data_IF_848372857040
#
_entry.id   IF_848372857040
#
_cell.length_a   1.000
_cell.length_b   1.000
_cell.length_c   1.000
_cell.angle_alpha   90.00
_cell.angle_beta   90.00
_cell.angle_gamma   90.00
#
_symmetry.space_group_name_H-M   'P 1'
#
loop_
_entity.id
_entity.type
_entity.pdbx_description
1 polymer ?
#
# COMPACT_ATOMS: atom_id res chain seq x y z
N UNK A 1 26.14 -79.33 42.79
CA UNK A 1 25.77 -79.35 41.77
C UNK A 1 25.37 -78.25 40.72
N UNK A 2 25.50 -77.21 40.13
CA UNK A 2 25.54 -76.64 38.88
C UNK A 2 23.68 -75.28 39.09
N UNK A 3 24.00 -74.52 39.41
CA UNK A 3 23.27 -73.50 38.89
C UNK A 3 22.44 -73.73 37.85
N UNK A 4 21.47 -72.45 37.75
CA UNK A 4 20.56 -72.12 36.52
C UNK A 4 20.09 -70.86 37.15
N UNK A 5 20.33 -70.00 36.81
CA UNK A 5 19.59 -68.47 37.05
C UNK A 5 19.07 -68.40 36.03
N UNK A 6 17.77 -68.31 35.75
CA UNK A 6 16.93 -68.28 34.47
C UNK A 6 16.74 -67.20 34.63
N UNK A 7 17.13 -65.53 33.71
CA UNK A 7 16.92 -64.64 33.70
C UNK A 7 15.32 -64.14 32.91
N UNK A 8 14.63 -64.15 33.20
CA UNK A 8 13.36 -63.67 32.40
C UNK A 8 13.17 -62.45 32.07
N UNK A 9 13.26 -61.90 30.83
CA UNK A 9 13.30 -60.73 30.42
C UNK A 9 12.09 -59.91 30.25
N UNK A 10 11.99 -58.78 31.41
CA UNK A 10 10.63 -58.21 31.17
C UNK A 10 10.81 -57.63 29.71
N UNK A 11 10.29 -57.78 28.41
CA UNK A 11 9.70 -57.32 27.03
C UNK A 11 8.79 -55.94 27.39
N UNK A 12 9.51 -55.03 28.04
CA UNK A 12 8.42 -53.50 28.25
C UNK A 12 7.47 -53.06 26.48
N UNK A 13 6.81 -53.20 26.07
CA UNK A 13 5.63 -52.80 25.03
C UNK A 13 5.94 -51.69 25.29
N UNK A 14 6.61 -50.45 24.97
CA UNK A 14 6.40 -49.16 24.95
C UNK A 14 5.48 -48.99 23.40
N UNK A 15 4.47 -48.55 23.76
CA UNK A 15 3.30 -48.71 22.53
C UNK A 15 3.67 -47.02 22.39
N UNK A 16 4.87 -46.84 21.52
CA UNK A 16 5.08 -45.54 21.02
C UNK A 16 3.92 -45.31 20.41
N UNK A 17 3.14 -44.11 21.18
CA UNK A 17 2.55 -43.42 20.53
C UNK A 17 3.08 -42.68 19.07
N UNK A 18 2.99 -42.19 17.86
CA UNK A 18 3.41 -41.56 17.35
C UNK A 18 3.41 -40.19 18.02
N UNK A 19 4.49 -39.68 18.24
CA UNK A 19 4.24 -38.10 18.78
C UNK A 19 4.21 -37.87 17.15
N UNK A 20 2.95 -37.20 17.20
CA UNK A 20 2.53 -36.05 16.22
C UNK A 20 3.90 -34.96 15.96
N UNK A 21 4.73 -35.67 14.53
CA UNK A 21 5.70 -34.59 14.47
C UNK A 21 4.96 -33.42 14.09
N UNK A 22 4.97 -32.89 15.29
CA UNK A 22 4.49 -31.13 14.83
C UNK A 22 5.46 -30.55 14.27
N UNK A 23 5.61 -30.85 12.54
CA UNK A 23 6.60 -29.88 11.88
C UNK A 23 6.40 -28.19 12.26
N UNK A 24 6.93 -27.54 13.12
CA UNK A 24 6.76 -26.29 13.86
C UNK A 24 6.09 -25.77 12.40
N UNK A 25 4.91 -25.20 12.48
CA UNK A 25 4.44 -24.10 12.29
C UNK A 25 5.12 -22.88 12.05
N UNK A 26 5.77 -23.22 10.46
CA UNK A 26 6.47 -21.68 9.96
C UNK A 26 5.14 -20.91 9.06
N UNK A 27 4.89 -19.70 10.40
CA UNK A 27 4.51 -18.60 10.18
C UNK A 27 5.42 -17.65 10.40
N UNK A 28 5.16 -16.54 10.13
CA UNK A 28 4.08 -15.85 9.09
C UNK A 28 4.22 -16.06 7.28
N UNK A 29 3.45 -16.74 6.63
CA UNK A 29 3.48 -17.32 5.17
C UNK A 29 3.30 -15.68 4.40
N UNK A 30 3.41 -14.97 4.29
CA UNK A 30 3.44 -13.91 3.26
C UNK A 30 4.80 -12.98 3.07
N UNK A 31 5.68 -13.80 2.42
CA UNK A 31 7.34 -13.35 2.24
C UNK A 31 7.17 -12.84 0.58
N UNK A 32 5.93 -13.04 -0.13
CA UNK A 32 5.80 -13.00 -1.36
C UNK A 32 6.49 -10.98 -1.90
N UNK A 33 5.69 -10.12 -0.86
CA UNK A 33 6.16 -8.72 -1.29
C UNK A 33 6.87 -8.39 -0.32
N UNK A 34 8.34 -9.13 -0.03
CA UNK A 34 9.28 -8.73 1.40
C UNK A 34 9.26 -7.64 0.75
N UNK A 35 10.32 -7.14 0.62
CA UNK A 35 10.24 -5.62 -0.12
C UNK A 35 9.28 -4.56 0.66
N UNK A 36 8.54 -4.78 0.26
CA UNK A 36 7.01 -3.82 1.01
C UNK A 36 7.44 -4.16 2.58
N UNK A 37 7.23 -5.10 3.00
CA UNK A 37 7.01 -5.61 4.17
C UNK A 37 8.16 -5.33 5.01
N UNK A 38 9.56 -5.22 4.58
CA UNK A 38 10.75 -4.79 4.68
C UNK A 38 10.54 -3.08 4.96
N UNK A 39 10.16 -2.50 4.12
CA UNK A 39 9.59 -1.26 4.32
C UNK A 39 8.88 -0.49 5.46
N UNK A 40 7.80 -1.14 5.20
CA UNK A 40 6.92 -0.57 6.39
C UNK A 40 6.97 -1.43 7.69
N UNK A 41 7.78 -2.14 7.64
CA UNK A 41 8.21 -2.65 9.28
C UNK A 41 9.64 -0.81 9.60
N UNK A 42 10.67 -0.57 8.70
CA UNK A 42 10.60 0.08 9.72
C UNK A 42 10.83 1.11 9.80
N UNK A 43 9.59 1.70 9.04
CA UNK A 43 8.57 2.46 9.24
C UNK A 43 7.91 2.28 10.53
N UNK A 44 7.16 1.23 10.91
CA UNK A 44 6.68 1.46 11.94
C UNK A 44 7.14 1.24 13.19
N UNK A 45 8.61 0.89 13.00
CA UNK A 45 9.45 1.02 14.35
C UNK A 45 10.02 2.18 14.64
N UNK A 46 9.42 2.94 14.03
CA UNK A 46 9.96 4.54 14.05
C UNK A 46 9.37 4.95 15.50
N UNK A 47 8.12 4.65 15.55
CA UNK A 47 6.84 4.80 16.40
C UNK A 47 5.46 3.97 16.01
N UNK A 48 5.31 2.91 16.86
CA UNK A 48 4.62 1.56 17.04
C UNK A 48 4.48 1.54 18.80
N UNK A 49 2.86 2.47 18.68
CA UNK A 49 2.25 2.41 20.17
C UNK A 49 1.53 1.69 20.30
N UNK A 50 1.07 0.95 19.33
CA UNK A 50 0.20 -0.43 19.48
C UNK A 50 0.87 -1.83 19.76
N UNK A 51 2.19 -1.35 20.16
CA UNK A 51 3.18 -2.84 20.15
C UNK A 51 3.14 -3.82 18.95
N UNK A 52 2.71 -3.66 17.29
CA UNK A 52 2.80 -4.24 16.80
C UNK A 52 4.03 -5.52 16.53
N UNK A 53 4.02 -6.88 16.18
CA UNK A 53 5.04 -7.29 16.36
C UNK A 53 5.98 -7.57 14.87
N UNK A 54 5.10 -7.27 14.06
CA UNK A 54 5.36 -7.17 12.67
C UNK A 54 4.54 -7.31 11.71
N UNK A 55 5.06 -6.41 10.49
CA UNK A 55 3.83 -6.52 9.77
C UNK A 55 3.55 -7.73 8.62
N UNK A 56 4.05 -8.76 8.48
CA UNK A 56 3.66 -10.06 7.61
C UNK A 56 2.81 -10.46 8.69
N UNK A 57 2.37 -10.61 9.62
CA UNK A 57 1.15 -11.02 10.66
C UNK A 57 -0.04 -10.21 9.77
N UNK A 58 0.13 -9.09 9.50
CA UNK A 58 -1.41 -8.77 9.12
C UNK A 58 -1.75 -8.94 7.73
N UNK A 59 -0.76 -9.65 6.86
CA UNK A 59 -0.78 -9.70 5.40
C UNK A 59 -1.34 -11.23 5.46
N UNK A 60 -1.34 -11.66 6.90
CA UNK A 60 -2.21 -13.16 7.56
C UNK A 60 -3.33 -13.59 7.34
N UNK A 61 -4.26 -14.33 7.36
CA UNK A 61 -5.56 -14.60 7.69
C UNK A 61 -5.78 -14.34 9.51
N UNK A 62 -6.88 -13.84 10.02
CA UNK A 62 -7.41 -13.32 11.10
C UNK A 62 -6.76 -14.16 12.54
N UNK A 63 -6.70 -15.59 12.23
CA UNK A 63 -6.10 -16.41 13.28
C UNK A 63 -4.56 -16.27 13.59
N UNK A 64 -4.00 -15.51 12.60
CA UNK A 64 -2.76 -15.95 12.36
C UNK A 64 -2.08 -14.10 12.52
N UNK A 65 -2.80 -13.51 11.90
CA UNK A 65 -2.29 -12.16 12.44
C UNK A 65 -3.02 -11.50 14.03
N UNK A 66 -3.69 -12.14 14.72
CA UNK A 66 -4.07 -12.25 16.04
C UNK A 66 -2.83 -12.55 16.57
N UNK A 67 -1.41 -13.21 16.40
CA UNK A 67 -0.13 -13.84 16.99
C UNK A 67 0.65 -12.33 17.29
N UNK A 68 0.18 -11.60 16.19
CA UNK A 68 1.53 -10.46 15.48
C UNK A 68 0.56 -9.06 16.01
N UNK A 69 -0.77 -9.19 16.79
CA UNK A 69 -1.60 -7.94 16.70
C UNK A 69 -0.92 -6.14 17.50
N UNK A 70 -0.33 -6.86 19.02
CA UNK A 70 -0.24 -6.18 19.66
C UNK A 70 -1.63 -5.66 20.61
N UNK A 71 -1.52 -4.36 20.53
CA UNK A 71 -2.66 -4.11 21.17
C UNK A 71 -4.03 -3.66 19.72
N UNK A 72 -4.43 -3.80 18.67
CA UNK A 72 -5.06 -4.35 18.06
C UNK A 72 -5.71 -5.39 18.65
N UNK A 73 -7.33 -4.86 18.81
CA UNK A 73 -8.26 -6.28 19.22
C UNK A 73 -8.69 -6.80 17.63
N UNK A 74 -9.25 -5.98 16.88
CA UNK A 74 -9.97 -6.48 15.56
C UNK A 74 -8.60 -7.25 14.51
N UNK A 75 -8.42 -8.48 14.51
CA UNK A 75 -7.37 -8.90 13.66
C UNK A 75 -7.78 -8.70 11.36
N UNK A 76 -9.19 -8.48 11.56
CA UNK A 76 -9.14 -8.08 9.95
C UNK A 76 -8.74 -6.62 9.99
N UNK A 77 -8.81 -5.96 11.30
CA UNK A 77 -7.72 -4.37 10.72
C UNK A 77 -6.69 -4.38 10.99
N UNK A 78 -5.78 -5.22 11.23
CA UNK A 78 -4.29 -5.29 11.47
C UNK A 78 -3.42 -4.56 10.43
N UNK A 79 -3.65 -4.79 8.85
CA UNK A 79 -3.37 -3.89 8.11
C UNK A 79 -3.33 -2.82 8.03
N UNK A 80 -4.87 -2.61 8.19
CA UNK A 80 -5.06 -0.99 7.97
C UNK A 80 -4.52 -0.54 9.07
N UNK A 81 -4.36 -0.85 10.52
CA UNK A 81 -3.14 -0.14 11.57
C UNK A 81 -1.82 -0.02 11.22
N UNK A 82 -1.45 -1.00 10.66
CA UNK A 82 -0.17 -1.56 10.04
C UNK A 82 0.55 -0.21 9.55
N UNK A 83 -0.72 -0.16 8.22
CA UNK A 83 -0.31 0.75 6.96
C UNK A 83 -0.65 2.07 7.44
N UNK A 84 -2.01 2.41 8.48
CA UNK A 84 -1.84 4.35 8.86
C UNK A 84 -0.61 4.85 9.40
N UNK A 85 -0.07 3.36 10.46
CA UNK A 85 0.85 3.94 11.46
C UNK A 85 2.16 4.12 11.00
N UNK A 86 2.33 3.28 9.70
CA UNK A 86 3.54 3.37 8.95
C UNK A 86 3.56 4.84 8.07
N UNK A 87 2.79 5.10 7.42
CA UNK A 87 2.04 6.39 6.58
C UNK A 87 2.54 7.33 7.33
N UNK A 88 1.66 7.38 8.73
CA UNK A 88 1.75 8.78 9.67
C UNK A 88 3.68 8.78 10.11
N UNK A 89 4.24 7.77 10.39
CA UNK A 89 5.63 7.97 10.90
C UNK A 89 6.94 8.32 9.63
N UNK A 90 5.98 8.18 8.13
CA UNK A 90 6.56 8.53 6.75
C UNK A 90 6.41 9.82 6.90
N UNK A 91 5.23 10.30 6.54
CA UNK A 91 4.80 11.75 6.55
C UNK A 91 5.13 12.45 7.61
N UNK A 92 5.64 12.36 8.59
CA UNK A 92 6.09 12.71 9.95
C UNK A 92 7.73 13.40 9.39
N UNK A 93 8.10 12.37 8.62
CA UNK A 93 9.73 12.55 8.14
C UNK A 93 10.14 13.06 6.64
N UNK A 94 9.00 13.11 6.42
CA UNK A 94 8.55 14.16 5.01
C UNK A 94 9.17 12.92 3.79
N UNK A 95 9.29 12.14 4.05
CA UNK A 95 9.47 10.38 3.50
C UNK A 95 8.50 9.90 2.26
N UNK A 96 8.36 10.57 1.29
CA UNK A 96 7.43 10.00 0.48
C UNK A 96 7.60 8.78 0.00
N UNK A 97 8.87 8.06 -0.49
CA UNK A 97 9.36 6.52 -0.53
C UNK A 97 8.64 5.74 0.33
N UNK A 98 8.92 6.19 2.02
CA UNK A 98 8.11 5.36 2.63
C UNK A 98 6.16 5.58 2.80
N UNK A 99 5.76 6.70 2.50
CA UNK A 99 4.31 7.12 2.52
C UNK A 99 4.07 5.70 1.17
N UNK A 100 4.46 6.15 -0.01
CA UNK A 100 4.12 5.04 -0.98
C UNK A 100 4.53 3.35 -0.90
N UNK A 101 5.29 3.01 -0.03
CA UNK A 101 5.53 1.86 0.47
C UNK A 101 4.08 1.33 1.50
N UNK A 102 3.66 2.40 2.27
CA UNK A 102 2.01 2.32 3.71
C UNK A 102 1.56 1.73 2.97
N UNK A 103 1.05 3.20 1.48
CA UNK A 103 0.20 2.62 0.80
C UNK A 103 -0.05 1.42 0.15
N UNK A 104 1.25 1.17 -0.67
CA UNK A 104 1.05 -0.45 -1.49
C UNK A 104 0.84 -1.58 -0.27
N UNK A 105 1.23 -0.88 0.74
CA UNK A 105 1.00 -2.27 1.98
C UNK A 105 -0.49 -2.35 2.02
N UNK A 106 -0.89 -1.47 2.14
CA UNK A 106 -2.62 -1.27 2.41
C UNK A 106 -3.44 -1.68 2.12
N UNK A 107 -2.80 -1.92 0.07
CA UNK A 107 -3.49 -2.48 -0.98
C UNK A 107 -2.93 -3.67 -1.40
N UNK A 108 -2.07 -4.35 -1.05
CA UNK A 108 -1.74 -5.94 -0.67
C UNK A 108 -2.80 -6.78 -0.16
N UNK A 109 -3.05 -7.47 -1.15
CA UNK A 109 -3.67 -8.70 -0.82
C UNK A 109 -3.19 -9.78 0.59
N UNK A 110 -4.50 -9.95 1.56
CA UNK A 110 -4.47 -10.83 2.69
C UNK A 110 -4.30 -12.16 2.10
N UNK A 111 -3.24 -12.83 3.06
CA UNK A 111 -3.70 -14.50 2.60
C UNK A 111 -4.98 -15.10 3.41
N UNK A 112 -5.96 -15.52 2.75
CA UNK A 112 -7.33 -15.92 3.65
C UNK A 112 -7.29 -17.70 3.73
N UNK A 113 -6.29 -18.14 3.65
CA UNK A 113 -5.52 -19.64 3.80
C UNK A 113 -6.54 -20.44 2.71
N UNK A 114 -7.28 -20.17 2.19
CA UNK A 114 -8.30 -20.79 0.75
C UNK A 114 -7.93 -20.04 -0.72
N UNK A 115 -7.98 -20.55 -1.77
CA UNK A 115 -7.68 -20.16 -3.13
C UNK A 115 -9.65 -20.03 -3.21
N UNK A 116 -9.86 -18.40 -3.53
CA UNK A 116 -10.83 -17.70 -3.68
C UNK A 116 -11.66 -17.31 -2.74
N UNK A 117 -10.80 -17.04 -1.48
CA UNK A 117 -11.94 -16.69 -0.29
C UNK A 117 -11.47 -15.40 -0.07
N UNK A 118 -12.16 -14.40 -0.57
CA UNK A 118 -12.29 -12.63 -0.24
C UNK A 118 -11.56 -12.66 1.46
N UNK A 119 -11.23 -11.93 1.77
CA UNK A 119 -10.66 -10.90 2.80
C UNK A 119 -11.53 -10.34 3.28
N UNK A 120 -11.75 -10.43 4.65
CA UNK A 120 -12.97 -9.44 5.58
C UNK A 120 -12.42 -8.25 5.26
N UNK A 121 -13.22 -6.83 5.50
CA UNK A 121 -13.24 -5.52 5.26
C UNK A 121 -12.69 -5.10 6.56
N UNK A 122 -11.69 -4.27 6.90
CA UNK A 122 -11.86 -3.70 8.13
C UNK A 122 -12.97 -3.12 8.44
N UNK A 123 -13.95 -3.46 9.36
CA UNK A 123 -15.00 -2.01 9.62
C UNK A 123 -14.80 -1.38 10.98
N UNK A 124 -13.78 -2.20 12.01
CA UNK A 124 -13.68 -1.33 13.49
C UNK A 124 -12.97 -0.25 13.74
N UNK A 125 -11.66 0.23 12.64
CA UNK A 125 -10.87 0.91 12.77
C UNK A 125 -10.99 1.75 11.61
N UNK A 126 -11.12 3.58 12.10
CA UNK A 126 -11.34 3.92 10.98
C UNK A 126 -9.42 4.86 10.82
N UNK A 127 -8.93 4.93 9.98
CA UNK A 127 -7.93 5.26 9.57
C UNK A 127 -7.57 6.65 9.67
N UNK A 128 -6.23 7.50 10.62
CA UNK A 128 -6.31 8.29 10.63
C UNK A 128 -5.69 9.52 9.58
N UNK A 129 -4.74 8.40 8.65
CA UNK A 129 -4.84 9.35 7.35
C UNK A 129 -5.72 8.78 5.89
N UNK A 130 -6.12 9.88 5.36
CA UNK A 130 -7.10 10.13 4.26
C UNK A 130 -6.72 9.17 3.43
N UNK A 131 -5.63 9.20 2.89
CA UNK A 131 -4.95 8.64 1.91
C UNK A 131 -5.38 7.06 2.22
N UNK A 132 -4.56 6.44 2.98
CA UNK A 132 -5.06 5.34 3.61
C UNK A 132 -6.66 4.93 3.73
N UNK A 133 -6.96 5.28 4.16
CA UNK A 133 -9.11 5.21 4.66
C UNK A 133 -9.30 5.22 2.86
N UNK A 134 -8.84 5.79 1.75
CA UNK A 134 -9.21 5.93 0.81
C UNK A 134 -8.71 4.22 0.08
N UNK A 135 -8.43 3.74 0.60
CA UNK A 135 -7.48 2.31 0.23
C UNK A 135 -7.97 1.15 0.82
N UNK A 136 -8.61 -0.01 -0.05
CA UNK A 136 -8.72 -1.42 0.53
C UNK A 136 -7.85 -2.29 0.31
N UNK A 137 -7.71 -3.91 0.79
CA UNK A 137 -6.89 -4.95 0.45
C UNK A 137 -7.55 -5.24 -1.34
N UNK A 138 -6.58 -5.67 -2.07
CA UNK A 138 -6.63 -6.36 -2.77
C UNK A 138 -7.59 -8.20 -2.79
N UNK A 139 -7.84 -8.64 -3.28
CA UNK A 139 -8.78 -9.83 -2.81
C UNK A 139 -8.20 -10.96 -3.95
N UNK A 140 -8.33 -12.50 -3.29
CA UNK A 140 -7.50 -13.64 -4.07
C UNK A 140 -8.22 -13.40 -5.64
N UNK A 141 -7.71 -13.35 -6.59
CA UNK A 141 -8.01 -12.99 -7.63
C UNK A 141 -8.45 -14.52 -8.49
N UNK A 142 -8.46 -15.22 -7.58
CA UNK A 142 -9.97 -16.27 -7.71
C UNK A 142 -11.15 -16.37 -7.61
N UNK A 143 -10.95 -15.31 -6.55
CA UNK A 143 -12.43 -14.92 -6.31
C UNK A 143 -13.27 -14.56 -7.00
N UNK A 144 -14.96 -14.15 -7.01
CA UNK A 144 -15.48 -13.45 -7.99
C UNK A 144 -15.45 -12.32 -8.06
N UNK A 145 -15.18 -11.66 -9.17
CA UNK A 145 -15.17 -10.13 -9.38
C UNK A 145 -13.56 -9.89 -8.98
N UNK A 146 -13.19 -10.82 -8.37
CA UNK A 146 -11.86 -10.20 -7.75
C UNK A 146 -10.88 -9.10 -8.66
N UNK A 147 -10.90 -9.76 -9.98
CA UNK A 147 -9.84 -9.09 -10.70
C UNK A 147 -10.13 -7.47 -11.37
N UNK A 148 -11.68 -7.27 -11.25
CA UNK A 148 -12.14 -6.21 -11.32
C UNK A 148 -11.97 -5.29 -10.60
N UNK A 149 -12.67 -5.42 -9.02
CA UNK A 149 -11.95 -4.52 -8.04
C UNK A 149 -10.39 -4.83 -7.97
N UNK A 150 -9.81 -5.67 -7.77
CA UNK A 150 -8.54 -5.43 -7.70
C UNK A 150 -8.18 -4.08 -8.88
N UNK A 151 -7.95 -4.39 -10.05
CA UNK A 151 -8.19 -2.91 -10.97
C UNK A 151 -8.84 -1.94 -10.33
N UNK A 152 -9.79 -1.70 -9.62
CA UNK A 152 -9.81 -0.54 -9.04
C UNK A 152 -9.09 -0.01 -8.29
N UNK A 153 -8.67 -0.91 -6.70
CA UNK A 153 -7.68 -0.88 -5.72
C UNK A 153 -6.73 -0.61 -6.43
N UNK A 154 -5.65 -0.95 -7.91
CA UNK A 154 -4.56 -0.48 -8.20
C UNK A 154 -5.17 1.02 -8.79
N UNK A 155 -6.43 1.64 -9.45
CA UNK A 155 -6.35 3.03 -9.98
C UNK A 155 -5.74 4.18 -8.81
N UNK A 156 -7.12 3.89 -7.26
CA UNK A 156 -7.12 4.30 -6.27
C UNK A 156 -5.81 4.53 -6.02
N UNK A 157 -5.06 3.12 -5.80
CA UNK A 157 -3.48 3.34 -5.35
C UNK A 157 -2.53 3.82 -6.04
N UNK A 158 -2.71 4.11 -7.30
CA UNK A 158 -2.10 5.53 -8.19
C UNK A 158 -2.21 6.81 -8.04
N UNK A 159 -3.62 6.72 -7.92
CA UNK A 159 -3.69 7.90 -7.60
C UNK A 159 -3.35 8.35 -6.34
N UNK A 160 -3.56 7.82 -4.76
CA UNK A 160 -3.24 8.01 -3.68
C UNK A 160 -1.67 8.01 -3.60
N UNK A 161 -0.74 7.34 -4.54
CA UNK A 161 0.75 7.70 -4.68
C UNK A 161 0.93 8.86 -5.51
N UNK A 162 0.68 9.47 -6.54
CA UNK A 162 0.19 10.79 -7.53
C UNK A 162 0.25 11.73 -6.00
N UNK A 163 -0.34 11.57 -5.43
CA UNK A 163 -1.37 12.48 -4.53
C UNK A 163 -0.51 13.04 -3.62
N UNK A 164 0.94 12.31 -3.12
CA UNK A 164 2.22 12.65 -1.99
C UNK A 164 3.33 13.07 -3.21
N UNK A 165 3.12 12.98 -4.49
CA UNK A 165 4.49 12.85 -5.15
C UNK A 165 5.09 11.75 -5.19
N UNK A 166 4.78 10.64 -5.09
CA UNK A 166 5.51 9.44 -5.79
C UNK A 166 5.32 8.94 -6.82
N UNK A 167 6.04 7.90 -7.40
CA UNK A 167 5.77 7.38 -8.59
C UNK A 167 4.19 6.55 -9.51
N UNK A 168 3.84 6.76 -9.64
CA UNK A 168 2.28 5.90 -10.03
C UNK A 168 2.57 4.83 -10.43
N UNK A 169 3.76 4.51 -11.08
CA UNK A 169 3.54 2.90 -11.53
C UNK A 169 3.80 1.73 -10.66
N UNK A 170 4.23 2.73 -9.27
CA UNK A 170 4.73 1.82 -8.14
C UNK A 170 2.95 1.42 -7.56
N UNK A 171 1.78 1.83 -7.90
CA UNK A 171 0.80 0.92 -7.77
C UNK A 171 0.71 -0.70 -8.08
N UNK A 172 1.35 -0.85 -9.54
CA UNK A 172 1.69 -2.43 -9.87
C UNK A 172 2.09 -3.63 -8.21
N UNK A 173 3.37 -2.61 -7.71
CA UNK A 173 3.96 -3.26 -7.04
C UNK A 173 2.42 -3.81 -5.94
N UNK A 174 1.54 -3.46 -5.64
CA UNK A 174 0.66 -4.71 -4.89
C UNK A 174 -0.30 -5.07 -5.59
N UNK A 175 -0.11 -5.39 -7.00
CA UNK A 175 -0.42 -6.80 -7.83
C UNK A 175 -0.18 -8.43 -7.39
N UNK A 176 -1.25 -8.90 -7.16
CA UNK A 176 -1.17 -10.34 -6.95
C UNK A 176 -0.93 -11.06 -7.89
N UNK A 177 -0.43 -12.37 -7.44
CA UNK A 177 -0.74 -13.67 -8.39
C UNK A 177 -1.11 -13.85 -9.69
N UNK A 178 -1.42 -14.42 -10.64
CA UNK A 178 -1.96 -14.72 -11.04
C UNK A 178 -3.49 -15.76 -10.50
N UNK A 179 -4.52 -16.34 -10.99
CA UNK A 179 -5.58 -16.85 -10.36
C UNK A 179 -5.29 -18.56 -10.00
N UNK A 180 -5.13 -19.19 -8.60
CA UNK A 180 -5.24 -20.32 -8.39
C UNK A 180 -6.14 -21.24 -8.57
N UNK A 181 -6.32 -22.74 -8.78
CA UNK A 181 -7.12 -23.09 -8.69
C UNK A 181 -8.58 -23.30 -7.39
N UNK A 182 -9.51 -22.78 -7.70
CA UNK A 182 -10.78 -23.15 -6.81
C UNK A 182 -11.01 -24.57 -6.39
N UNK A 183 -10.50 -24.62 -5.09
CA UNK A 183 -10.81 -26.32 -4.32
C UNK A 183 -9.32 -27.17 -4.37
N UNK A 184 -8.25 -25.90 -4.14
CA UNK A 184 -6.58 -26.84 -4.31
C UNK A 184 -6.72 -27.38 -2.83
N UNK A 185 -5.85 -28.83 -2.60
CA UNK A 185 -6.24 -28.84 -1.23
C UNK A 185 -5.45 -28.58 -0.32
N UNK A 186 -4.39 -27.71 -1.07
CA UNK A 186 -3.38 -27.02 -0.04
C UNK A 186 -3.98 -25.93 0.23
N UNK A 187 -4.77 -24.95 -0.33
CA UNK A 187 -5.17 -23.96 -0.25
C UNK A 187 -4.48 -23.27 -0.65
N UNK A 188 -3.10 -23.25 -1.09
CA UNK A 188 -2.38 -21.80 -1.46
C UNK A 188 -1.78 -21.58 -2.56
N UNK A 189 -2.67 -22.34 -3.88
CA UNK A 189 -2.69 -21.23 -5.49
C UNK A 189 -1.53 -21.32 -5.53
N UNK A 190 -1.50 -19.99 -6.46
CA UNK A 190 -0.16 -19.59 -6.50
C UNK A 190 0.78 -18.71 -5.80
N UNK A 191 2.05 -19.12 -5.50
CA UNK A 191 2.48 -18.77 -4.69
C UNK A 191 4.11 -18.50 -4.23
N UNK A 192 4.57 -17.71 -3.58
CA UNK A 192 5.98 -17.86 -3.49
C UNK A 192 6.34 -17.49 -1.55
N UNK A 193 7.05 -18.00 -0.91
CA UNK A 193 7.96 -17.40 0.16
C UNK A 193 8.95 -17.34 0.88
N UNK A 194 9.50 -16.67 0.67
CA UNK A 194 11.25 -16.75 0.72
C UNK A 194 11.41 -15.78 1.22
N UNK A 195 11.90 -15.41 2.96
CA UNK A 195 12.63 -14.66 4.27
C UNK A 195 13.73 -14.30 3.46
N UNK A 196 14.14 -14.85 2.68
CA UNK A 196 15.65 -14.22 2.47
C UNK A 196 15.85 -13.95 0.99
N UNK A 197 14.62 -13.47 0.43
CA UNK A 197 14.57 -12.31 -1.14
C UNK A 197 14.37 -11.06 -0.52
N UNK A 198 14.86 -10.35 -0.17
CA UNK A 198 15.43 -8.47 -0.27
C UNK A 198 13.55 -8.33 -0.83
N UNK A 199 14.29 -8.31 -2.35
CA UNK A 199 13.11 -7.76 -3.52
C UNK A 199 11.68 -8.65 -3.71
N UNK A 200 11.65 -9.16 -2.97
CA UNK A 200 10.44 -9.91 -2.75
C UNK A 200 10.37 -10.75 -3.69
N UNK A 201 9.96 -12.23 -3.87
CA UNK A 201 10.04 -13.57 -4.66
C UNK A 201 9.17 -13.40 -5.96
N UNK A 202 8.14 -12.63 -5.55
CA UNK A 202 6.89 -12.28 -6.63
C UNK A 202 7.60 -11.69 -7.70
N UNK A 203 8.62 -10.40 -7.15
CA UNK A 203 8.95 -9.63 -8.51
C UNK A 203 10.48 -10.61 -9.02
N UNK A 204 11.40 -11.24 -8.54
CA UNK A 204 12.43 -11.81 -8.54
C UNK A 204 11.82 -13.03 -9.22
N UNK A 205 11.23 -13.86 -9.50
CA UNK A 205 10.68 -14.95 -10.40
C UNK A 205 9.55 -14.51 -10.97
N UNK A 206 9.10 -13.55 -11.29
CA UNK A 206 8.57 -12.28 -12.23
C UNK A 206 6.89 -13.13 -12.41
N UNK A 207 6.29 -13.36 -11.02
CA UNK A 207 5.42 -14.26 -10.82
C UNK A 207 4.06 -13.49 -10.55
N UNK A 208 4.62 -11.92 -10.45
CA UNK A 208 3.24 -10.74 -10.51
C UNK A 208 2.44 -10.70 -11.42
N UNK A 209 1.53 -10.43 -12.00
CA UNK A 209 0.62 -10.07 -13.00
C UNK A 209 0.03 -8.51 -12.44
N UNK A 210 0.58 -8.12 -13.01
CA UNK A 210 0.03 -6.09 -13.37
C UNK A 210 -1.74 -6.08 -12.97
N UNK A 211 -2.34 -5.25 -12.45
CA UNK A 211 -3.27 -5.19 -12.52
C UNK A 211 -3.57 -3.61 -13.61
N UNK A 212 -2.77 -3.07 -13.87
CA UNK A 212 -2.88 -2.16 -14.68
C UNK A 212 -1.59 -1.68 -15.88
N UNK A 213 -1.87 -1.56 -17.12
CA UNK A 213 -1.12 -1.39 -17.51
C UNK A 213 -0.71 0.28 -18.00
N UNK A 214 0.67 1.00 -18.10
CA UNK A 214 1.07 1.66 -18.22
C UNK A 214 0.24 3.08 -18.54
N UNK A 215 -0.68 2.62 -19.25
CA UNK A 215 -1.65 3.43 -19.98
C UNK A 215 -2.56 3.97 -19.23
N UNK A 216 -3.44 2.37 -18.41
CA UNK A 216 -4.15 2.88 -17.35
C UNK A 216 -3.74 3.40 -16.23
N UNK A 217 -2.22 3.23 -15.44
CA UNK A 217 -2.18 4.21 -14.72
C UNK A 217 -1.48 5.44 -14.97
N UNK A 218 -1.82 6.06 -16.36
CA UNK A 218 -0.95 7.29 -16.55
C UNK A 218 -3.04 7.65 -16.90
N UNK A 219 -3.83 7.03 -17.31
CA UNK A 219 -5.39 7.53 -17.31
C UNK A 219 -6.09 7.89 -15.90
N UNK A 220 -5.34 6.69 -14.39
CA UNK A 220 -6.06 6.88 -13.25
C UNK A 220 -5.19 7.83 -13.00
N UNK A 221 -4.59 8.82 -12.96
CA UNK A 221 -4.03 9.89 -12.44
C UNK A 221 -3.64 10.90 -13.39
N UNK A 222 -4.24 11.23 -14.57
CA UNK A 222 -4.84 11.82 -15.59
C UNK A 222 -6.72 12.44 -14.77
N UNK A 223 -7.24 11.76 -14.43
CA UNK A 223 -8.74 12.00 -13.49
C UNK A 223 -8.07 13.21 -12.50
N UNK A 224 -7.12 13.57 -12.21
CA UNK A 224 -6.78 14.51 -10.70
C UNK A 224 -7.26 15.80 -11.07
N UNK A 225 -8.09 16.93 -10.74
CA UNK A 225 -8.40 18.16 -11.20
C UNK A 225 -6.91 18.67 -11.11
N UNK A 226 -6.86 19.11 -12.48
CA UNK A 226 -5.57 20.24 -13.02
C UNK A 226 -6.20 21.33 -12.77
N UNK A 227 -4.64 22.63 -12.09
CA UNK A 227 -4.88 23.68 -12.77
C UNK A 227 -4.85 23.71 -14.71
N UNK A 228 -5.43 24.27 -15.05
CA UNK A 228 -4.96 25.39 -16.37
C UNK A 228 -5.50 26.78 -16.63
N UNK A 229 -4.23 27.46 -17.10
CA UNK A 229 -5.10 28.98 -17.70
C UNK A 229 -6.00 29.00 -18.29
N UNK A 230 -7.48 29.49 -18.20
CA UNK A 230 -8.66 29.54 -18.69
C UNK A 230 -8.23 29.96 -20.76
N UNK A 231 -7.39 30.96 -20.19
CA UNK A 231 -6.46 32.01 -21.54
C UNK A 231 -5.35 31.00 -22.01
N UNK A 232 -5.68 30.05 -22.92
CA UNK A 232 -4.34 29.72 -23.17
C UNK A 232 -3.62 30.29 -24.48
N UNK A 233 -4.56 31.33 -24.81
CA UNK A 233 -3.65 32.27 -26.44
C UNK A 233 -2.84 32.95 -25.58
N UNK A 234 -2.72 33.60 -24.73
CA UNK A 234 -1.88 34.40 -23.82
C UNK A 234 -0.67 33.29 -22.65
N UNK A 235 -2.12 32.50 -22.29
CA UNK A 235 -0.99 31.81 -21.46
C UNK A 235 -0.73 30.41 -21.78
N UNK A 236 0.17 29.88 -22.50
CA UNK A 236 0.05 28.94 -23.52
C UNK A 236 0.90 27.63 -22.98
N UNK A 237 0.28 27.12 -21.32
CA UNK A 237 0.96 26.79 -20.55
C UNK A 237 -0.37 25.53 -20.48
N UNK A 238 0.59 23.77 -20.81
CA UNK A 238 -0.08 23.03 -20.21
C UNK A 238 -1.02 23.30 -18.86
N UNK A 239 -1.83 21.91 -18.73
CA UNK A 239 -2.77 21.64 -17.13
C UNK A 239 -1.21 21.38 -16.45
N UNK A 240 -1.82 21.16 -15.26
CA UNK A 240 -0.58 20.61 -14.19
C UNK A 240 -1.31 20.60 -12.95
N UNK A 241 -1.43 19.68 -12.05
CA UNK A 241 -1.62 19.22 -10.45
C UNK A 241 -1.23 20.30 -9.81
N UNK A 242 -0.38 20.94 -9.37
CA UNK A 242 0.29 21.84 -8.69
C UNK A 242 0.15 23.00 -8.91
N UNK A 243 -0.83 24.31 -8.41
CA UNK A 243 -1.09 25.56 -8.75
C UNK A 243 0.06 26.38 -9.24
N UNK A 244 1.25 26.20 -8.39
CA UNK A 244 2.56 26.71 -8.18
C UNK A 244 3.24 26.99 -9.73
N UNK A 245 2.89 25.61 -10.19
CA UNK A 245 3.22 25.55 -11.57
C UNK A 245 2.84 26.58 -12.48
N UNK A 246 1.58 26.48 -12.73
CA UNK A 246 0.27 27.14 -13.58
C UNK A 246 0.34 28.84 -13.10
N UNK A 247 0.30 29.30 -11.77
CA UNK A 247 0.43 30.71 -11.35
C UNK A 247 1.83 31.27 -11.48
N UNK A 248 2.81 30.07 -11.40
CA UNK A 248 4.73 30.93 -11.79
C UNK A 248 4.56 31.43 -12.84
N UNK A 249 4.24 30.58 -13.68
CA UNK A 249 3.94 30.54 -15.41
C UNK A 249 3.21 31.72 -15.58
N UNK A 250 2.26 32.27 -15.15
CA UNK A 250 1.12 33.49 -15.31
C UNK A 250 2.10 34.41 -14.85
N UNK A 251 2.62 34.61 -13.30
CA UNK A 251 2.83 35.96 -13.55
C UNK A 251 4.32 36.56 -14.28
N UNK A 252 5.10 35.23 -14.33
CA UNK A 252 6.10 35.24 -15.62
C UNK A 252 5.75 35.78 -16.66
N UNK A 253 4.77 35.29 -17.39
CA UNK A 253 4.25 35.95 -18.92
C UNK A 253 3.62 37.06 -18.84
N UNK A 254 2.95 37.85 -17.82
CA UNK A 254 2.58 39.08 -17.47
C UNK A 254 4.18 39.88 -17.16
N UNK A 255 4.98 39.60 -16.26
CA UNK A 255 6.33 40.72 -16.53
C UNK A 255 6.85 40.69 -18.16
N UNK A 256 6.68 39.78 -18.65
CA UNK A 256 7.80 39.06 -20.22
C UNK A 256 7.07 39.44 -21.14
N UNK A 257 5.47 39.43 -21.73
CA UNK A 257 4.93 38.94 -22.39
C UNK A 257 4.49 40.43 -22.60
N UNK A 258 3.42 40.98 -21.53
CA UNK A 258 2.54 41.02 -21.71
C UNK A 258 2.93 42.96 -20.83
N UNK A 259 4.24 43.19 -20.29
CA UNK A 259 4.62 44.06 -20.08
C UNK A 259 4.15 44.64 -19.23
N UNK A 260 3.32 44.23 -17.95
CA UNK A 260 2.99 44.54 -16.59
C UNK A 260 3.91 45.28 -15.76
N UNK A 261 3.32 46.31 -15.10
CA UNK A 261 3.75 47.29 -14.60
C UNK A 261 4.67 46.22 -13.53
N UNK A 262 5.52 46.91 -12.72
CA UNK A 262 5.82 45.87 -11.40
C UNK A 262 5.37 45.88 -10.07
N UNK A 263 4.39 46.23 -10.07
CA UNK A 263 3.07 46.56 -8.91
C UNK A 263 2.07 45.25 -9.50
N UNK A 264 1.61 45.17 -10.76
CA UNK A 264 0.98 44.09 -11.67
C UNK A 264 1.16 42.85 -11.49
N UNK A 265 3.37 42.44 -11.36
CA UNK A 265 3.66 41.54 -10.85
C UNK A 265 3.51 41.26 -10.03
N UNK A 266 3.92 42.16 -8.82
CA UNK A 266 4.07 41.83 -7.37
C UNK A 266 2.22 41.60 -7.16
N UNK A 267 1.95 41.80 -7.31
CA UNK A 267 0.21 41.61 -6.80
C UNK A 267 0.07 40.06 -7.39
N UNK A 268 0.14 39.68 -8.23
CA UNK A 268 0.33 38.05 -8.84
C UNK A 268 1.23 37.14 -8.66
N UNK A 269 2.36 37.43 -8.01
CA UNK A 269 3.00 37.25 -7.32
C UNK A 269 2.84 36.72 -5.64
N UNK A 270 2.26 37.84 -4.86
CA UNK A 270 1.17 37.60 -3.53
C UNK A 270 -0.09 36.50 -3.54
N UNK A 271 -0.54 37.06 -4.83
CA UNK A 271 -1.73 35.43 -5.55
C UNK A 271 -1.32 34.65 -5.27
N UNK A 272 -0.38 34.29 -6.19
CA UNK A 272 0.64 32.89 -6.58
C UNK A 272 1.14 31.91 -4.90
N UNK A 273 1.36 33.42 -4.10
CA UNK A 273 2.06 32.79 -2.60
C UNK A 273 0.73 32.82 -1.89
N UNK A 274 -0.40 33.33 -1.96
CA UNK A 274 -1.54 33.18 -1.34
C UNK A 274 -2.22 31.69 -1.95
N UNK A 275 -2.03 31.19 -3.11
CA UNK A 275 -2.86 29.78 -3.14
C UNK A 275 -2.01 28.79 -3.17
N UNK A 276 -0.52 29.38 -2.72
CA UNK A 276 0.27 28.08 -2.47
C UNK A 276 0.23 27.18 -1.27
N UNK A 277 0.27 25.65 -1.47
CA UNK A 277 -0.49 24.48 0.00
C UNK A 277 -1.47 24.51 -0.41
N UNK A 278 -2.62 24.98 -0.79
CA UNK A 278 -4.01 24.97 -0.72
C UNK A 278 -4.38 23.73 -1.99
N UNK A 279 -5.27 23.11 -1.90
CA UNK A 279 -5.68 22.46 -3.09
C UNK A 279 -6.88 22.46 -4.38
N UNK A 280 -7.17 21.80 -4.90
CA UNK A 280 -8.35 21.85 -5.71
C UNK A 280 -8.94 22.94 -6.46
N UNK A 281 -10.22 23.29 -6.20
CA UNK A 281 -10.83 24.69 -6.73
C UNK A 281 -10.63 25.16 -5.79
N UNK A 282 -10.34 25.37 -4.38
CA UNK A 282 -9.61 26.13 -3.45
C UNK A 282 -8.19 27.13 -4.11
N UNK A 283 -7.72 26.63 -4.32
CA UNK A 283 -6.32 27.17 -4.48
C UNK A 283 -6.42 28.13 -5.83
N UNK A 284 -7.56 27.23 -6.80
CA UNK A 284 -7.50 28.37 -7.85
C UNK A 284 -8.39 29.04 -7.49
N UNK A 285 -9.46 29.43 -6.91
CA UNK A 285 -10.18 30.56 -6.21
C UNK A 285 -9.51 31.56 -4.80
N UNK A 286 -8.37 31.22 -4.57
CA UNK A 286 -7.45 32.08 -3.83
C UNK A 286 -6.48 32.35 -4.66
N UNK A 287 -6.20 32.01 -5.83
CA UNK A 287 -5.36 32.87 -6.84
C UNK A 287 -5.93 34.04 -7.39
N UNK A 288 -7.21 33.46 -8.08
CA UNK A 288 -8.52 34.26 -8.98
C UNK A 288 -9.07 35.36 -7.60
N UNK A 289 -9.18 35.15 -6.87
CA UNK A 289 -9.38 36.11 -5.69
C UNK A 289 -8.28 37.02 -5.77
N UNK A 290 -7.42 36.70 -5.39
CA UNK A 290 -6.36 37.60 -5.19
C UNK A 290 -6.00 38.61 -6.35
N UNK A 291 -6.44 38.38 -7.51
CA UNK A 291 -6.17 39.04 -8.48
C UNK A 291 -7.44 40.11 -8.89
N UNK A 292 -8.47 39.87 -8.14
CA UNK A 292 -9.78 40.65 -8.40
C UNK A 292 -10.57 39.96 -9.42
N UNK A 293 -10.49 38.39 -9.89
CA UNK A 293 -11.25 38.15 -11.03
C UNK A 293 -12.47 36.95 -10.45
#
# INVERSE_FOLDING_TARGET
MKNTIIALALASAAAARPTAVMTKREVPQEHSHRNVNLAVNTLLQQNNPANIQDPVFALLGAAAAAEGAGDIADADCLQLAVADQAFTNAKEAGDVEGMTMALIYRALERNTGSVGLKSVPCESIQAVNPEIAALQQHQDPAADGAQALNKQIAEELARQIASIGGDPSMANEASTFAPGEIGDPTGAGNTCDDATDDAGCINTLGLRVDDLSEAEIAAAVADEDAFEPSDLTTFNHGSAQKIAIISDFICSQLANKCGASASAVSTCDAAASAANGLKGQAAATAFNTALGL
#
